data_IF_760501428404
#
_entry.id   IF_760501428404
#
_cell.length_a   1.000
_cell.length_b   1.000
_cell.length_c   1.000
_cell.angle_alpha   90.00
_cell.angle_beta   90.00
_cell.angle_gamma   90.00
#
_symmetry.space_group_name_H-M   'P 1'
#
loop_
_entity.id
_entity.type
_entity.pdbx_description
1 polymer ?
#
# COMPACT_ATOMS: atom_id res chain seq x y z
N UNK A 1 1.31 18.25 23.76
CA UNK A 1 1.44 17.13 23.29
C UNK A 1 0.55 16.97 22.62
N UNK A 2 -0.20 17.29 21.48
CA UNK A 2 -1.75 16.65 20.72
C UNK A 2 -1.55 15.30 20.53
N UNK A 3 -2.81 14.77 20.96
CA UNK A 3 -2.67 13.44 20.17
C UNK A 3 -3.10 12.90 19.31
N UNK A 4 -2.64 13.75 18.48
CA UNK A 4 -2.68 13.76 16.62
C UNK A 4 -1.43 13.52 15.65
N UNK A 5 -0.76 13.55 16.98
CA UNK A 5 0.78 13.32 16.11
C UNK A 5 1.11 12.40 16.39
N UNK A 6 0.93 10.80 17.65
CA UNK A 6 1.02 9.61 17.68
C UNK A 6 0.19 8.86 16.46
N UNK A 7 -1.27 9.44 16.22
CA UNK A 7 -1.60 9.01 15.14
C UNK A 7 -1.33 8.82 13.67
N UNK A 8 -0.78 10.22 13.72
CA UNK A 8 -0.22 10.54 12.09
C UNK A 8 0.97 9.44 11.88
N UNK A 9 1.89 9.54 13.01
CA UNK A 9 3.13 8.22 13.13
C UNK A 9 2.61 7.21 12.79
N UNK A 10 1.36 6.40 13.70
CA UNK A 10 0.89 5.22 13.08
C UNK A 10 0.10 4.53 12.13
N UNK A 11 -0.33 5.67 10.95
CA UNK A 11 -0.77 5.84 10.18
C UNK A 11 0.23 5.03 8.83
N UNK A 12 1.27 6.22 9.30
CA UNK A 12 2.83 6.20 8.40
C UNK A 12 3.49 4.84 8.51
N UNK A 13 3.47 4.25 9.78
CA UNK A 13 4.44 2.86 10.15
C UNK A 13 3.36 2.03 9.78
N UNK A 14 2.02 1.92 9.93
CA UNK A 14 1.20 0.78 9.41
C UNK A 14 1.15 0.61 8.22
N UNK A 15 1.02 1.76 7.16
CA UNK A 15 1.20 1.88 5.59
C UNK A 15 2.85 1.38 5.25
N UNK A 16 3.68 1.50 5.65
CA UNK A 16 4.89 1.40 5.59
C UNK A 16 5.40 -0.21 5.85
N UNK A 17 4.90 -0.94 6.77
CA UNK A 17 4.65 -2.40 7.24
C UNK A 17 3.77 -2.86 6.42
N UNK A 18 2.37 -1.87 5.75
CA UNK A 18 1.94 -2.68 4.89
C UNK A 18 2.57 -3.02 2.91
N UNK A 19 3.36 -1.97 3.35
CA UNK A 19 4.59 -2.12 1.67
C UNK A 19 5.54 -3.51 1.88
N UNK A 20 6.11 -3.67 2.60
CA UNK A 20 6.86 -4.56 3.17
C UNK A 20 6.10 -6.37 3.81
N UNK A 21 5.23 -6.10 3.94
CA UNK A 21 4.53 -7.39 4.31
C UNK A 21 4.02 -8.24 3.02
N UNK A 22 3.50 -7.89 1.89
CA UNK A 22 2.67 -8.54 0.88
C UNK A 22 4.19 -9.03 -0.10
N UNK A 23 5.18 -8.41 -0.07
CA UNK A 23 6.19 -8.76 -1.12
C UNK A 23 7.24 -10.08 -0.27
N UNK A 24 7.31 -9.86 0.97
CA UNK A 24 8.10 -10.94 2.06
C UNK A 24 7.20 -12.22 1.60
N UNK A 25 5.79 -12.10 2.04
CA UNK A 25 5.11 -13.32 2.20
C UNK A 25 5.09 -14.06 0.97
N UNK A 26 4.35 -13.22 -0.25
CA UNK A 26 3.82 -13.74 -1.09
C UNK A 26 4.15 -14.73 -1.46
N UNK A 27 5.45 -14.90 -2.14
CA UNK A 27 6.45 -15.25 -2.65
C UNK A 27 6.27 -15.85 -4.33
N UNK A 28 5.50 -14.54 -4.50
CA UNK A 28 5.13 -14.25 -6.03
C UNK A 28 5.68 -14.59 -7.30
N UNK A 29 5.39 -15.54 -7.57
CA UNK A 29 5.84 -15.81 -9.44
C UNK A 29 5.15 -14.89 -10.21
N UNK A 30 5.26 -13.09 -9.89
CA UNK A 30 5.08 -12.25 -10.66
C UNK A 30 5.74 -11.91 -11.48
N UNK A 31 5.53 -11.83 -13.03
CA UNK A 31 6.28 -10.93 -13.86
C UNK A 31 6.77 -9.58 -13.56
N UNK A 32 8.26 -9.31 -13.45
CA UNK A 32 8.57 -8.04 -13.23
C UNK A 32 7.76 -6.65 -13.38
N UNK A 33 7.16 -6.64 -14.45
CA UNK A 33 6.07 -5.52 -14.53
C UNK A 33 4.92 -5.15 -14.11
N UNK A 34 4.41 -6.61 -12.96
CA UNK A 34 3.17 -6.60 -11.71
C UNK A 34 3.96 -6.18 -11.04
N UNK A 35 5.47 -7.09 -10.16
CA UNK A 35 6.36 -5.97 -9.40
C UNK A 35 5.79 -4.79 -9.76
N UNK A 36 6.70 -4.30 -10.79
CA UNK A 36 7.15 -2.74 -10.79
C UNK A 36 5.78 -1.90 -10.72
N UNK A 37 4.77 -2.47 -11.03
CA UNK A 37 3.13 -1.54 -10.89
C UNK A 37 3.17 -1.54 -9.77
N UNK A 38 3.06 -2.43 -8.77
CA UNK A 38 2.63 -2.74 -7.41
C UNK A 38 3.56 -1.52 -6.17
N UNK A 39 4.80 -1.45 -6.98
CA UNK A 39 6.00 -0.76 -6.06
C UNK A 39 5.53 0.46 -6.76
N UNK A 40 5.64 1.12 -8.15
CA UNK A 40 4.96 2.60 -8.32
C UNK A 40 3.77 3.08 -7.84
N UNK A 41 2.72 1.97 -7.78
CA UNK A 41 1.85 2.63 -6.99
C UNK A 41 1.22 2.48 -6.17
N UNK A 42 2.25 1.47 -4.87
CA UNK A 42 2.30 1.93 -3.36
C UNK A 42 3.18 3.71 -3.19
N UNK A 43 4.25 3.56 -4.15
CA UNK A 43 4.95 4.91 -4.16
C UNK A 43 4.28 6.34 -4.18
N UNK A 44 3.23 6.35 -5.26
CA UNK A 44 2.27 7.03 -5.54
C UNK A 44 1.41 7.55 -4.13
N UNK A 45 0.79 6.41 -3.60
CA UNK A 45 -0.28 6.01 -2.43
C UNK A 45 1.02 6.43 -1.01
N UNK A 46 2.15 6.67 -0.92
CA UNK A 46 2.96 6.64 0.18
C UNK A 46 3.12 8.51 0.20
N UNK A 47 3.36 8.73 -1.19
CA UNK A 47 3.29 10.31 -1.47
C UNK A 47 2.03 11.19 -0.80
N UNK A 48 0.51 10.34 -1.83
CA UNK A 48 -0.87 11.06 -0.92
C UNK A 48 -0.98 10.70 0.20
N UNK A 49 -0.42 9.40 0.99
CA UNK A 49 -0.62 9.80 2.78
C UNK A 49 -0.03 10.53 3.09
N UNK A 50 1.18 11.08 2.85
CA UNK A 50 2.55 12.36 3.09
C UNK A 50 1.77 13.37 2.92
N UNK A 51 1.10 13.58 2.08
CA UNK A 51 0.34 15.40 1.73
C UNK A 51 -1.44 15.27 2.30
N UNK A 52 -1.88 13.44 2.57
CA UNK A 52 -3.43 13.91 3.55
C UNK A 52 -2.91 14.08 4.77
N UNK A 53 -1.72 13.49 5.51
CA UNK A 53 -0.78 13.77 6.79
C UNK A 53 -0.49 15.19 6.82
N UNK A 54 0.20 15.63 5.84
CA UNK A 54 0.18 17.59 6.26
C UNK A 54 -0.84 18.42 6.41
N UNK A 55 -2.28 17.72 5.38
CA UNK A 55 -3.29 18.15 5.61
C UNK A 55 -4.29 18.33 6.62
N UNK A 56 -4.10 17.28 7.54
CA UNK A 56 -4.52 16.35 8.73
C UNK A 56 -6.13 16.11 8.46
N UNK A 57 -5.97 15.62 7.23
CA UNK A 57 -7.35 14.93 6.31
C UNK A 57 -7.35 13.68 7.16
N UNK A 58 -8.84 13.17 7.45
CA UNK A 58 -8.92 11.82 7.94
C UNK A 58 -8.96 11.28 7.04
N UNK A 59 -9.17 11.38 5.69
CA UNK A 59 -8.94 10.20 4.69
C UNK A 59 -7.27 9.83 4.27
N UNK A 60 -6.19 10.66 5.75
CA UNK A 60 -5.27 9.52 5.67
C UNK A 60 -5.17 8.21 6.16
N UNK A 61 -6.92 8.26 7.55
CA UNK A 61 -6.63 6.81 7.92
C UNK A 61 -7.29 5.69 7.29
N UNK A 62 -7.71 5.93 5.93
CA UNK A 62 -8.37 5.05 5.02
C UNK A 62 -7.37 4.13 4.01
N UNK A 63 -6.14 5.06 4.06
CA UNK A 63 -5.20 4.77 2.78
C UNK A 63 -4.43 3.32 3.40
N UNK A 64 -4.20 2.91 4.74
CA UNK A 64 -3.43 1.19 4.97
C UNK A 64 -4.72 0.11 4.32
N UNK A 65 -6.10 0.63 4.47
CA UNK A 65 -7.07 -0.65 3.87
C UNK A 65 -6.57 -0.19 1.90
N UNK A 66 -6.61 0.64 1.43
CA UNK A 66 -6.78 1.40 0.40
C UNK A 66 -5.43 0.23 -0.13
N UNK A 67 -4.47 0.34 0.48
CA UNK A 67 -3.34 -0.02 0.11
C UNK A 67 -3.12 -1.71 -0.56
N UNK A 68 -4.26 -2.47 0.84
CA UNK A 68 -4.22 -3.60 1.12
C UNK A 68 -5.39 -4.15 -0.21
N UNK A 69 -6.46 -3.26 -0.57
CA UNK A 69 -7.47 -3.46 -1.50
C UNK A 69 -7.14 -3.05 -3.12
N UNK A 70 -5.71 -2.31 -3.22
CA UNK A 70 -5.09 -2.15 -4.32
C UNK A 70 -4.14 -3.59 -4.54
N UNK A 71 -3.61 -3.88 -3.37
CA UNK A 71 -2.36 -5.08 -3.54
C UNK A 71 -3.29 -6.42 -4.22
N UNK A 72 -4.77 -6.32 -3.15
CA UNK A 72 -4.88 -7.52 -3.61
C UNK A 72 -5.90 -7.63 -4.88
N UNK A 73 -6.49 -6.46 -5.20
CA UNK A 73 -7.18 -6.28 -6.64
C UNK A 73 -5.86 -6.59 -7.41
N UNK A 74 -4.58 -5.88 -7.27
CA UNK A 74 -3.93 -6.40 -8.29
C UNK A 74 -3.62 -7.58 -8.64
N UNK A 75 -3.01 -8.54 -7.16
CA UNK A 75 -2.63 -10.09 -7.46
C UNK A 75 -3.88 -10.44 -7.82
N UNK A 76 -5.13 -10.54 -8.08
CA UNK A 76 -6.34 -11.37 -8.36
C UNK A 76 -6.51 -10.52 -9.62
N UNK A 77 -6.44 -9.72 -10.45
CA UNK A 77 -5.91 -8.96 -11.59
C UNK A 77 -5.01 -9.85 -12.05
N UNK A 78 -3.90 -9.99 -11.89
CA UNK A 78 -2.29 -10.88 -12.09
C UNK A 78 -2.82 -11.86 -12.33
N UNK A 79 -3.34 -12.80 -11.52
CA UNK A 79 -3.77 -14.44 -11.73
C UNK A 79 -5.14 -14.61 -12.65
N UNK A 80 -6.30 -13.64 -12.52
CA UNK A 80 -6.93 -14.03 -13.66
C UNK A 80 -6.69 -13.73 -14.89
N UNK A 81 -6.10 -12.46 -15.25
CA UNK A 81 -6.25 -11.85 -16.91
C UNK A 81 -4.55 -12.15 -17.11
N UNK A 82 -3.83 -12.64 -16.13
CA UNK A 82 -1.97 -12.19 -16.58
C UNK A 82 -1.51 -13.61 -16.33
N UNK A 83 -2.12 -14.65 -15.74
CA UNK A 83 -1.50 -16.01 -15.02
C UNK A 83 -0.64 -16.24 -14.55
N UNK A 84 -1.23 -14.95 -13.07
CA UNK A 84 0.07 -14.90 -12.27
C UNK A 84 0.03 -16.01 -11.29
N UNK A 85 0.31 -16.71 -10.90
CA UNK A 85 1.02 -17.48 -9.45
C UNK A 85 1.05 -17.13 -8.01
N UNK A 86 0.55 -16.52 -7.14
CA UNK A 86 0.52 -16.15 -5.95
C UNK A 86 0.28 -17.52 -5.24
#
# INVERSE_FOLDING_TARGET
>A
MTAERPVQIGVLVVYFAMLAFPFSASTLLAPAAGVAFLVAGWAAGLALVIWLVSRRSRWAMAMPVLALAFWAATVWAGDVFLGWTA
#
